data_IF_616151327345
#
_entry.id   IF_616151327345
#
_cell.length_a   1.000
_cell.length_b   1.000
_cell.length_c   1.000
_cell.angle_alpha   90.00
_cell.angle_beta   90.00
_cell.angle_gamma   90.00
#
_symmetry.space_group_name_H-M   'P 1'
#
loop_
_entity.id
_entity.type
_entity.pdbx_description
1 polymer ?
#
# COMPACT_ATOMS: atom_id res chain seq x y z
N UNK A 1 0.27 11.82 5.63
CA UNK A 1 -0.28 13.28 5.69
C UNK A 1 -1.56 13.83 5.78
N UNK A 2 -2.31 14.48 6.65
CA UNK A 2 -3.51 14.88 5.98
C UNK A 2 -3.12 16.25 5.61
N UNK A 3 -4.61 16.78 4.50
CA UNK A 3 -4.33 18.16 4.06
C UNK A 3 -6.11 18.32 4.23
N UNK A 4 -6.04 19.97 3.92
CA UNK A 4 -7.21 20.02 4.10
C UNK A 4 -8.15 19.23 2.07
N UNK A 5 -9.46 18.61 2.74
CA UNK A 5 -9.64 17.36 1.08
C UNK A 5 -9.10 16.82 0.64
N UNK A 6 -7.66 16.39 1.41
CA UNK A 6 -6.95 14.70 0.78
C UNK A 6 -5.93 14.19 2.11
N UNK A 7 -5.66 13.07 1.61
CA UNK A 7 -4.62 12.08 2.57
C UNK A 7 -3.57 12.04 1.40
N UNK A 8 -2.73 11.76 2.12
CA UNK A 8 -1.09 11.17 1.42
C UNK A 8 -0.65 10.29 2.43
N UNK A 9 0.21 8.92 1.92
CA UNK A 9 0.84 7.71 2.68
C UNK A 9 1.72 7.32 1.57
N UNK A 10 2.68 6.46 2.00
CA UNK A 10 3.51 6.20 1.21
C UNK A 10 2.96 4.42 0.88
N UNK A 11 2.53 4.05 1.67
CA UNK A 11 1.91 2.39 1.21
C UNK A 11 0.57 2.39 1.70
N UNK A 12 0.24 2.31 2.59
CA UNK A 12 -1.53 1.73 3.33
C UNK A 12 -1.92 3.19 4.33
N UNK A 13 -2.85 3.74 3.89
CA UNK A 13 -3.70 4.93 4.77
C UNK A 13 -5.07 3.51 6.01
N UNK A 14 -4.39 3.32 6.94
CA UNK A 14 -4.95 2.76 8.16
C UNK A 14 -5.19 3.92 9.18
N UNK A 15 -6.33 4.07 9.38
CA UNK A 15 -6.66 5.15 10.26
C UNK A 15 -6.63 4.52 11.81
N UNK A 16 -6.68 3.56 12.25
CA UNK A 16 -6.22 2.39 13.67
C UNK A 16 -4.91 2.65 14.20
N UNK A 17 -4.08 2.62 13.11
CA UNK A 17 -2.37 2.64 13.05
C UNK A 17 -2.29 3.65 13.30
N UNK A 18 -2.63 4.64 12.09
CA UNK A 18 -2.53 6.07 12.52
C UNK A 18 -2.65 6.63 13.61
N UNK A 19 -3.47 6.79 14.28
CA UNK A 19 -4.06 7.06 15.69
C UNK A 19 -3.33 6.70 16.62
N UNK A 20 -2.95 5.32 16.78
CA UNK A 20 -2.05 4.74 17.71
C UNK A 20 -0.74 5.19 17.33
N UNK A 21 -0.47 5.43 16.45
CA UNK A 21 0.90 5.74 15.72
C UNK A 21 1.47 7.54 16.75
N UNK A 22 0.58 7.72 17.00
CA UNK A 22 0.64 9.59 18.05
C UNK A 22 1.72 9.41 18.95
N UNK A 23 1.55 8.18 19.88
CA UNK A 23 2.39 7.73 20.87
C UNK A 23 3.62 7.32 20.71
N UNK A 24 3.97 7.08 19.67
CA UNK A 24 5.20 6.86 19.46
C UNK A 24 6.40 7.58 18.28
N UNK A 25 5.62 9.16 18.20
CA UNK A 25 6.52 10.24 17.30
C UNK A 25 6.83 11.30 18.58
N UNK A 26 7.30 11.91 18.27
CA UNK A 26 7.76 13.06 18.82
C UNK A 26 7.24 14.06 18.52
N UNK A 27 7.70 15.57 19.05
CA UNK A 27 6.46 16.73 19.00
C UNK A 27 6.92 17.29 17.78
N UNK A 28 7.69 16.93 16.58
CA UNK A 28 7.99 16.99 14.42
C UNK A 28 7.10 16.43 14.08
N UNK A 29 6.54 15.02 14.82
CA UNK A 29 5.55 14.13 14.20
C UNK A 29 7.19 12.67 13.43
N UNK A 30 8.14 12.88 14.46
CA UNK A 30 9.02 12.30 13.77
C UNK A 30 9.02 10.80 14.61
N UNK A 31 9.55 9.33 14.52
CA UNK A 31 10.02 8.30 15.11
C UNK A 31 10.85 8.94 15.90
N UNK A 32 10.47 8.70 16.96
CA UNK A 32 11.70 8.86 18.09
C UNK A 32 12.91 7.94 18.02
N UNK A 33 14.33 8.18 18.53
CA UNK A 33 15.03 7.02 18.84
C UNK A 33 14.93 5.65 19.21
N UNK A 34 14.12 5.40 19.93
CA UNK A 34 13.27 4.03 20.90
C UNK A 34 12.56 3.58 19.78
N UNK A 35 11.46 4.23 19.48
CA UNK A 35 10.74 3.74 18.37
C UNK A 35 11.27 3.51 16.82
N UNK A 36 12.02 4.07 16.35
CA UNK A 36 13.10 3.98 15.14
C UNK A 36 13.57 2.33 14.88
N UNK A 37 14.14 2.32 16.52
CA UNK A 37 14.92 0.84 16.76
C UNK A 37 13.96 -0.60 17.25
N UNK A 38 12.88 0.34 17.86
CA UNK A 38 11.73 -0.86 17.77
C UNK A 38 10.55 -1.40 16.43
N UNK A 39 10.74 -0.69 15.58
CA UNK A 39 10.34 -0.59 13.99
C UNK A 39 10.78 -1.81 13.25
N UNK A 40 12.38 -1.87 13.58
CA UNK A 40 13.28 -2.83 12.90
C UNK A 40 13.63 -4.01 13.19
N UNK A 41 12.61 -4.40 14.47
CA UNK A 41 12.50 -5.70 15.04
C UNK A 41 11.33 -6.10 14.78
N UNK A 42 11.80 -7.52 13.84
CA UNK A 42 10.62 -8.14 13.28
C UNK A 42 10.31 -9.25 14.19
N UNK A 43 11.41 -9.61 15.02
CA UNK A 43 11.22 -10.87 16.23
C UNK A 43 10.52 -10.72 17.08
N UNK A 44 10.62 -9.07 17.77
CA UNK A 44 9.56 -8.56 18.91
C UNK A 44 8.30 -8.64 19.08
N UNK A 45 8.44 -8.23 16.83
CA UNK A 45 6.72 -7.91 16.43
C UNK A 45 6.23 -7.03 17.75
N UNK A 46 6.57 -5.78 17.94
CA UNK A 46 6.18 -4.69 18.67
C UNK A 46 5.15 -3.92 17.61
N UNK A 47 3.99 -2.77 18.02
CA UNK A 47 3.32 -2.25 17.25
C UNK A 47 4.33 -1.72 16.61
N UNK A 48 5.57 -1.18 16.47
CA UNK A 48 6.01 0.15 16.32
C UNK A 48 6.31 -0.49 14.74
N UNK A 49 6.73 -2.26 14.84
CA UNK A 49 7.55 -2.80 13.80
C UNK A 49 5.87 -3.02 12.81
N UNK A 50 4.85 -3.56 13.83
CA UNK A 50 3.62 -3.66 12.66
C UNK A 50 3.21 -2.52 12.09
N UNK A 51 3.62 -1.26 12.51
CA UNK A 51 2.74 -0.09 12.14
C UNK A 51 3.72 0.74 10.84
N UNK A 52 4.78 0.23 11.10
CA UNK A 52 5.37 0.97 10.16
C UNK A 52 6.04 -0.49 8.88
N UNK A 53 5.55 -1.61 9.27
CA UNK A 53 4.94 -2.70 7.78
C UNK A 53 3.96 -2.19 7.51
N UNK A 54 2.85 -2.21 8.23
CA UNK A 54 1.52 -1.64 7.53
C UNK A 54 1.70 0.04 6.63
N UNK A 55 2.13 1.07 6.83
CA UNK A 55 1.98 2.25 6.98
C UNK A 55 2.72 2.42 5.85
N UNK A 56 4.64 1.87 5.72
CA UNK A 56 5.10 2.18 4.68
C UNK A 56 5.57 0.70 3.23
N UNK A 57 5.11 -0.47 3.73
CA UNK A 57 5.17 -1.87 2.95
C UNK A 57 3.90 -1.87 2.73
N UNK A 58 3.04 -1.67 3.33
CA UNK A 58 1.31 -2.04 2.63
C UNK A 58 1.52 -3.30 3.76
N UNK A 59 0.00 -3.64 3.90
CA UNK A 59 -0.34 -4.54 4.69
C UNK A 59 -0.28 -6.22 3.96
N UNK A 60 0.65 -7.40 4.70
CA UNK A 60 0.72 -8.67 4.43
C UNK A 60 -0.07 -9.16 5.23
N UNK A 61 -0.89 -10.69 4.41
CA UNK A 61 -1.63 -11.36 5.54
C UNK A 61 -0.70 -12.94 4.55
N UNK A 62 -0.71 -14.05 6.03
CA UNK A 62 -0.11 -15.08 5.64
C UNK A 62 -1.28 -16.16 4.62
N UNK A 63 -0.73 -16.53 3.91
CA UNK A 63 -1.38 -18.05 2.95
C UNK A 63 -2.30 -18.60 3.66
N UNK A 64 -3.22 -19.53 3.58
CA UNK A 64 -3.48 -20.78 3.83
C UNK A 64 -2.29 -21.72 4.25
N UNK A 65 -2.50 -22.52 4.90
CA UNK A 65 -1.66 -24.32 5.11
C UNK A 65 -1.62 -24.89 3.77
N UNK A 66 -0.07 -24.83 3.50
CA UNK A 66 0.27 -25.93 2.33
C UNK A 66 0.53 -24.45 1.19
N UNK A 67 0.15 -23.46 0.95
CA UNK A 67 0.51 -22.34 0.11
C UNK A 67 1.78 -21.80 0.41
N UNK A 68 2.51 -21.52 -1.05
CA UNK A 68 3.76 -20.72 -1.02
C UNK A 68 3.96 -20.51 -2.55
N UNK A 69 4.88 -19.36 -3.05
CA UNK A 69 5.30 -18.95 -4.28
C UNK A 69 6.67 -18.87 -3.57
N UNK A 70 7.67 -18.59 -4.83
CA UNK A 70 8.77 -17.98 -5.05
C UNK A 70 8.95 -16.64 -5.64
N UNK A 71 9.63 -15.92 -4.87
CA UNK A 71 9.63 -14.09 -5.05
C UNK A 71 11.05 -14.05 -6.40
N UNK A 72 11.03 -13.20 -7.13
CA UNK A 72 12.07 -13.09 -8.30
C UNK A 72 13.42 -13.56 -8.03
N UNK A 73 13.73 -13.68 -6.75
CA UNK A 73 15.14 -13.93 -6.09
C UNK A 73 15.22 -15.45 -5.38
N UNK A 74 14.02 -15.86 -5.83
CA UNK A 74 13.83 -17.22 -5.69
C UNK A 74 13.46 -17.60 -4.31
N UNK A 75 13.21 -16.69 -3.48
CA UNK A 75 12.89 -16.64 -1.80
C UNK A 75 11.82 -17.41 -1.92
N UNK A 76 11.39 -18.64 -0.95
CA UNK A 76 9.94 -18.91 -0.83
C UNK A 76 8.91 -17.94 -0.08
N UNK A 77 7.76 -17.63 -0.17
CA UNK A 77 7.34 -16.79 0.36
C UNK A 77 5.84 -16.96 0.77
N UNK A 78 5.28 -17.39 2.22
CA UNK A 78 4.13 -17.79 2.62
C UNK A 78 3.15 -16.55 3.06
N UNK A 79 3.48 -15.68 2.59
CA UNK A 79 2.55 -14.02 2.76
C UNK A 79 2.37 -13.63 1.27
N UNK A 80 1.17 -12.80 1.56
CA UNK A 80 0.80 -11.71 0.22
C UNK A 80 0.43 -10.33 0.66
N UNK A 81 1.10 -9.34 0.12
CA UNK A 81 0.78 -8.17 0.28
C UNK A 81 -0.67 -7.68 -0.53
N UNK A 82 -1.59 -7.37 0.57
CA UNK A 82 -2.89 -6.96 0.00
C UNK A 82 -3.06 -5.45 -0.97
N UNK A 83 -3.46 -5.57 -2.02
CA UNK A 83 -4.23 -4.66 -2.94
C UNK A 83 -5.30 -3.82 -1.91
N UNK A 84 -4.64 -3.39 -0.92
CA UNK A 84 -6.09 -2.63 0.29
C UNK A 84 -7.06 -1.62 -0.60
N UNK A 85 -6.65 -1.64 -1.59
CA UNK A 85 -7.23 -0.37 -2.54
C UNK A 85 -8.46 -1.17 -3.50
N UNK A 86 -8.55 -2.43 -3.71
CA UNK A 86 -9.49 -3.38 -4.05
C UNK A 86 -10.60 -3.90 -2.89
N UNK A 87 -11.57 -2.80 -3.19
CA UNK A 87 -12.92 -3.08 -2.19
C UNK A 87 -13.73 -3.87 -2.71
N UNK A 88 -13.56 -4.34 -4.20
CA UNK A 88 -14.50 -5.72 -4.53
C UNK A 88 -14.00 -7.14 -4.43
N UNK A 89 -12.40 -7.50 -4.09
CA UNK A 89 -11.87 -8.58 -3.98
C UNK A 89 -12.08 -9.40 -2.96
N UNK A 90 -12.65 -10.38 -2.58
CA UNK A 90 -13.28 -11.64 -1.73
C UNK A 90 -11.73 -12.38 -1.53
N UNK A 91 -11.09 -12.72 -2.15
CA UNK A 91 -10.41 -14.02 -2.67
C UNK A 91 -8.67 -13.34 -2.28
N UNK A 92 -8.30 -14.93 -1.44
CA UNK A 92 -6.11 -14.21 -1.39
C UNK A 92 -6.01 -13.91 -2.91
N UNK A 93 -6.24 -14.69 -4.08
CA UNK A 93 -6.44 -14.11 -5.05
C UNK A 93 -6.24 -12.46 -5.84
N UNK A 94 -7.55 -12.14 -5.74
CA UNK A 94 -8.14 -11.15 -6.17
C UNK A 94 -7.71 -10.09 -5.52
N UNK A 95 -6.93 -9.92 -4.08
CA UNK A 95 -6.43 -8.71 -3.27
C UNK A 95 -4.56 -9.27 -3.38
N UNK A 96 -4.36 -9.89 -3.95
CA UNK A 96 -2.52 -10.34 -4.03
C UNK A 96 -1.99 -9.48 -4.96
N UNK A 97 -1.38 -8.59 -4.26
CA UNK A 97 -0.30 -7.68 -5.29
C UNK A 97 0.87 -8.68 -5.28
N UNK A 98 1.03 -9.19 -6.35
CA UNK A 98 2.13 -10.47 -6.88
C UNK A 98 2.11 -9.81 -7.93
N UNK A 99 3.25 -10.60 -8.70
CA UNK A 99 3.40 -10.56 -10.28
C UNK A 99 2.03 -11.16 -10.91
N UNK A 100 1.78 -10.95 -12.12
CA UNK A 100 0.83 -12.03 -13.27
C UNK A 100 1.08 -12.99 -13.22
N UNK A 101 2.63 -13.56 -13.50
CA UNK A 101 3.09 -15.18 -13.43
C UNK A 101 2.40 -15.55 -12.30
N UNK A 102 2.72 -15.23 -11.06
CA UNK A 102 2.44 -15.74 -9.52
C UNK A 102 1.09 -15.90 -9.48
N UNK A 103 0.62 -15.05 -9.81
CA UNK A 103 -1.45 -14.93 -9.25
C UNK A 103 -1.88 -16.21 -9.79
N UNK A 104 -1.77 -17.24 -10.74
CA UNK A 104 -2.73 -18.59 -10.67
C UNK A 104 -2.22 -19.00 -9.52
N UNK A 105 -0.83 -19.32 -9.12
CA UNK A 105 -0.26 -19.75 -7.80
C UNK A 105 -1.26 -19.74 -6.63
N UNK A 106 -1.59 -18.47 -6.39
CA UNK A 106 -2.41 -18.00 -5.33
C UNK A 106 -3.24 -18.54 -4.86
N UNK A 107 -4.37 -19.16 -4.10
CA UNK A 107 -4.96 -19.72 -3.80
C UNK A 107 -7.11 -18.60 -3.89
N UNK A 108 -7.67 -19.36 -5.00
CA UNK A 108 -8.94 -18.38 -4.94
C UNK A 108 -10.18 -18.78 -3.83
N UNK A 109 -9.36 -18.80 -2.40
CA UNK A 109 -9.90 -19.04 -1.28
C UNK A 109 -10.63 -17.68 -0.67
N UNK A 110 -11.86 -17.49 -0.12
CA UNK A 110 -12.09 -16.49 1.07
C UNK A 110 -10.79 -15.78 1.67
N UNK A 111 -10.62 -14.47 1.97
CA UNK A 111 -10.17 -14.17 2.19
C UNK A 111 -10.68 -14.01 3.99
N UNK A 112 -9.73 -14.58 5.21
CA UNK A 112 -10.44 -14.98 6.72
C UNK A 112 -8.98 -13.70 7.05
N UNK A 113 -9.25 -12.18 6.92
CA UNK A 113 -8.32 -11.26 7.93
C UNK A 113 -9.12 -11.08 9.34
N UNK A 114 -8.28 -10.59 10.31
CA UNK A 114 -8.85 -10.40 11.35
C UNK A 114 -8.60 -8.97 11.62
N UNK A 115 -7.79 -8.48 10.10
CA UNK A 115 -8.01 -6.54 10.31
C UNK A 115 -8.19 -6.50 8.48
N UNK A 116 -9.54 -5.80 8.74
CA UNK A 116 -9.88 -5.46 7.19
C UNK A 116 -9.25 -3.59 6.87
N UNK A 117 -8.26 -3.79 6.11
CA UNK A 117 -7.52 -2.77 5.45
C UNK A 117 -8.02 -1.56 4.46
N UNK A 118 -9.47 -1.89 4.06
CA UNK A 118 -10.43 -1.58 3.33
C UNK A 118 -10.44 -0.13 2.97
N UNK A 119 -10.01 0.72 2.25
CA UNK A 119 -10.26 2.15 2.48
C UNK A 119 -11.86 2.27 1.35
N UNK A 120 -12.76 3.29 2.22
CA UNK A 120 -14.36 2.74 2.13
C UNK A 120 -14.41 4.16 1.30
N UNK A 121 -15.45 4.03 0.25
CA UNK A 121 -15.79 5.40 -0.49
C UNK A 121 -15.95 6.50 -0.36
N UNK A 122 -16.47 6.83 0.99
CA UNK A 122 -17.01 7.86 1.74
C UNK A 122 -15.82 8.48 2.66
N UNK A 123 -14.49 8.02 2.52
CA UNK A 123 -13.31 8.55 3.51
C UNK A 123 -12.57 9.52 2.38
N UNK A 124 -11.97 10.54 2.94
CA UNK A 124 -11.09 11.76 1.74
C UNK A 124 -10.31 10.89 0.86
N UNK A 125 -10.23 11.54 -0.30
CA UNK A 125 -9.69 11.20 -1.05
C UNK A 125 -8.11 10.70 -0.55
N UNK A 126 -7.07 9.82 -1.35
CA UNK A 126 -6.09 8.96 -0.64
C UNK A 126 -5.06 8.87 -1.91
N UNK A 127 -3.61 9.68 -1.82
CA UNK A 127 -3.05 9.45 -2.52
C UNK A 127 -1.53 8.74 -2.22
N UNK A 128 -1.54 7.32 -2.50
CA UNK A 128 -0.47 6.78 -2.12
C UNK A 128 0.71 5.97 -3.06
N UNK A 129 1.55 5.27 -2.88
CA UNK A 129 2.34 4.96 -3.92
C UNK A 129 2.83 3.36 -3.05
N UNK A 130 4.25 3.36 -3.30
CA UNK A 130 5.05 1.92 -3.31
C UNK A 130 4.51 0.78 -3.84
N UNK A 131 3.77 0.44 -4.80
CA UNK A 131 3.50 -0.35 -5.27
C UNK A 131 3.72 -0.58 -7.02
N UNK A 132 4.51 0.30 -7.13
CA UNK A 132 5.46 0.47 -8.69
C UNK A 132 4.49 0.06 -9.78
N UNK A 133 3.32 0.73 -9.44
CA UNK A 133 2.25 0.03 -10.88
C UNK A 133 2.43 1.19 -12.06
N UNK A 134 2.28 0.55 -13.07
CA UNK A 134 2.24 1.51 -14.42
C UNK A 134 1.44 2.30 -15.29
N UNK A 135 1.62 3.28 -15.85
CA UNK A 135 0.67 4.12 -16.28
C UNK A 135 -0.74 3.60 -16.61
N UNK A 136 -0.71 2.34 -17.76
CA UNK A 136 -2.04 1.75 -18.27
C UNK A 136 -2.96 1.29 -17.26
N UNK A 137 -2.27 0.84 -16.11
CA UNK A 137 -2.59 0.14 -14.58
C UNK A 137 -3.00 0.68 -13.26
N UNK A 138 -2.14 1.93 -13.57
CA UNK A 138 -2.62 2.85 -12.74
C UNK A 138 -3.60 2.98 -12.05
N UNK A 139 -3.64 2.87 -10.51
CA UNK A 139 -5.42 2.74 -9.70
C UNK A 139 -5.37 4.10 -9.64
N UNK A 140 -6.63 4.61 -9.80
CA UNK A 140 -7.15 5.89 -10.29
C UNK A 140 -9.06 5.53 -10.45
N UNK A 141 -9.15 5.35 -8.74
CA UNK A 141 -10.86 5.11 -9.06
C UNK A 141 -11.64 5.38 -7.31
N UNK A 142 -12.59 5.85 -8.04
CA UNK A 142 -13.38 6.28 -6.77
C UNK A 142 -12.34 7.44 -5.95
N UNK A 143 -12.22 7.40 -4.96
CA UNK A 143 -11.49 8.20 -3.67
C UNK A 143 -9.74 7.53 -3.37
N UNK A 144 -9.58 7.02 -4.76
CA UNK A 144 -7.92 6.21 -4.30
C UNK A 144 -7.42 6.61 -5.43
N UNK A 145 -6.16 6.80 -5.89
CA UNK A 145 -4.96 7.18 -6.62
C UNK A 145 -3.53 6.79 -6.29
N UNK A 146 -3.01 6.21 -6.73
CA UNK A 146 -1.52 5.05 -7.01
C UNK A 146 -0.71 6.21 -7.85
N UNK A 147 0.48 7.02 -7.51
CA UNK A 147 1.18 7.89 -8.07
C UNK A 147 2.59 7.26 -8.20
N UNK A 148 2.89 6.22 -7.55
CA UNK A 148 4.19 4.99 -7.63
C UNK A 148 4.30 4.47 -9.07
N UNK A 149 4.72 5.79 -9.86
CA UNK A 149 4.61 4.79 -11.80
C UNK A 149 5.85 4.20 -11.77
N UNK A 150 7.17 3.75 -11.07
CA UNK A 150 8.28 3.18 -11.71
C UNK A 150 8.97 3.91 -12.25
N UNK A 151 9.12 5.19 -11.62
CA UNK A 151 9.96 5.82 -12.53
C UNK A 151 11.49 5.78 -12.45
N UNK A 152 12.07 4.72 -11.31
CA UNK A 152 13.14 4.55 -10.92
C UNK A 152 13.64 3.38 -12.01
N UNK A 153 12.42 2.70 -12.23
CA UNK A 153 12.65 1.72 -13.54
C UNK A 153 11.98 1.86 -14.90
N UNK A 154 12.57 3.21 -14.92
CA UNK A 154 12.44 3.48 -16.69
C UNK A 154 10.74 3.69 -16.66
N UNK A 155 10.09 4.14 -15.76
CA UNK A 155 8.70 4.58 -15.42
C UNK A 155 8.12 6.34 -15.62
N UNK A 156 7.34 6.61 -15.37
CA UNK A 156 7.07 7.89 -15.41
C UNK A 156 7.06 9.03 -13.66
N UNK A 157 7.36 9.76 -13.30
CA UNK A 157 7.15 10.51 -12.33
C UNK A 157 5.60 11.08 -12.71
N UNK A 158 4.89 10.88 -11.72
CA UNK A 158 3.37 11.08 -11.85
C UNK A 158 3.24 11.73 -10.38
N UNK A 159 2.22 12.87 -10.65
CA UNK A 159 1.30 13.63 -10.01
C UNK A 159 0.22 14.09 -9.76
N UNK A 160 -0.73 14.30 -8.86
CA UNK A 160 -1.99 14.26 -9.04
C UNK A 160 -2.43 16.30 -8.99
N UNK A 161 -3.27 16.79 -9.81
CA UNK A 161 -3.45 17.99 -9.57
C UNK A 161 -5.08 17.95 -8.88
N UNK A 162 -5.33 18.12 -7.39
CA UNK A 162 -6.17 17.61 -6.96
C UNK A 162 -7.22 19.19 -6.81
N UNK A 163 -8.67 19.12 -7.70
CA UNK A 163 -9.08 20.22 -7.96
C UNK A 163 -10.07 19.88 -7.01
N UNK A 164 -10.43 19.48 -5.73
CA UNK A 164 -11.91 19.49 -4.81
C UNK A 164 -12.89 18.37 -5.65
N UNK A 165 -12.95 17.70 -6.28
CA UNK A 165 -13.93 16.99 -7.19
C UNK A 165 -13.45 15.29 -6.81
N UNK A 166 -14.30 14.74 -6.76
CA UNK A 166 -14.67 13.17 -6.54
C UNK A 166 -15.48 12.85 -7.48
N UNK A 167 -15.61 11.08 -7.85
CA UNK A 167 -14.54 10.62 -8.12
C UNK A 167 -13.29 11.64 -8.83
N UNK A 168 -11.85 10.66 -8.14
CA UNK A 168 -10.58 10.96 -8.73
C UNK A 168 -10.58 10.76 -10.24
N UNK A 169 -9.99 11.43 -11.37
CA UNK A 169 -10.08 11.05 -12.70
C UNK A 169 -8.51 11.11 -12.80
N UNK A 170 -8.54 10.21 -14.14
CA UNK A 170 -7.15 10.02 -14.83
C UNK A 170 -6.92 11.66 -15.74
N UNK A 171 -7.99 12.04 -15.82
CA UNK A 171 -7.35 13.46 -16.21
C UNK A 171 -6.39 14.78 -15.50
N UNK A 172 -6.78 14.26 -14.51
CA UNK A 172 -6.09 15.42 -13.11
C UNK A 172 -4.28 14.29 -13.31
N UNK A 173 -4.30 13.60 -13.94
CA UNK A 173 -3.03 13.29 -13.73
C UNK A 173 -2.16 13.69 -14.53
N UNK A 174 -0.66 14.20 -14.45
CA UNK A 174 0.44 14.84 -15.00
C UNK A 174 1.65 13.79 -14.54
N UNK A 175 2.40 13.72 -16.00
CA UNK A 175 3.55 12.40 -15.66
C UNK A 175 4.35 12.56 -16.43
N UNK A 176 5.50 12.58 -16.37
CA UNK A 176 7.03 12.76 -17.15
C UNK A 176 8.25 11.59 -17.08
N UNK A 177 8.07 10.96 -18.36
CA UNK A 177 8.71 10.08 -18.40
C UNK A 177 10.24 9.95 -17.77
N UNK A 178 10.56 8.85 -17.07
CA UNK A 178 12.22 8.91 -16.71
C UNK A 178 13.17 9.31 -17.49
N UNK A 179 14.47 10.09 -17.05
CA UNK A 179 15.67 9.96 -17.82
C UNK A 179 16.34 9.01 -17.80
N UNK A 180 15.84 7.89 -17.20
CA UNK A 180 17.03 6.44 -17.00
C UNK A 180 16.83 5.73 -18.53
N UNK A 181 17.29 5.86 -18.94
CA UNK A 181 18.47 4.92 -20.13
C UNK A 181 18.67 3.45 -19.63
#
# INVERSE_FOLDING_TARGET
>A
MELDGFRAIHACWYQPILDQMKDYLDDSNCLTETTLIASADKEANTFAYRAIETLLKGPEIGLPVGYNFLDPHRNQRQQIRLRWWNTSGKTYRDLAEVREDIKPQIPAYPVQVEQDYSHLVDQPPVFFGHYWQTEDNATVDGNMACLDWRVARGGHLAAYRWNGNLPLSRDQILSVPSLLY
#
